data_IF_248488479053
#
_entry.id   IF_248488479053
#
_cell.length_a   1.000
_cell.length_b   1.000
_cell.length_c   1.000
_cell.angle_alpha   90.00
_cell.angle_beta   90.00
_cell.angle_gamma   90.00
#
_symmetry.space_group_name_H-M   'P 1'
#
loop_
_entity.id
_entity.type
_entity.pdbx_description
1 polymer ?
2 non-polymer ?
3 non-polymer ?
4 non-polymer ?
5 non-polymer ?
6 non-polymer ?
7 water ?
#
# COMPACT_ATOMS: atom_id res chain seq x y z
N UNK A 5 20.08 6.06 9.21
CA UNK A 5 18.96 6.43 8.34
C UNK A 5 18.94 7.94 8.09
N UNK A 6 18.14 8.38 7.11
CA UNK A 6 17.89 9.82 6.90
C UNK A 6 16.42 10.12 7.16
N UNK A 7 16.10 11.39 7.35
CA UNK A 7 14.73 11.77 7.73
C UNK A 7 13.77 11.68 6.56
N UNK A 8 12.51 11.46 6.90
CA UNK A 8 11.44 11.43 5.92
C UNK A 8 10.94 12.85 5.71
N UNK A 9 11.15 13.36 4.50
CA UNK A 9 10.68 14.70 4.14
C UNK A 9 9.78 14.59 2.93
N UNK A 10 8.75 15.44 2.88
CA UNK A 10 7.83 15.50 1.75
C UNK A 10 8.02 16.82 1.00
N UNK A 11 8.38 16.74 -0.29
CA UNK A 11 8.61 17.98 -1.04
C UNK A 11 7.35 18.81 -1.24
N UNK A 12 7.51 20.09 -1.57
CA UNK A 12 6.38 20.99 -1.72
C UNK A 12 5.81 20.87 -3.14
N UNK A 13 4.51 20.58 -3.23
CA UNK A 13 3.84 20.48 -4.53
C UNK A 13 3.84 21.82 -5.29
N UNK A 14 4.01 22.92 -4.58
CA UNK A 14 4.11 24.24 -5.22
C UNK A 14 5.44 24.41 -5.96
N UNK A 15 6.43 23.61 -5.59
CA UNK A 15 7.76 23.66 -6.20
C UNK A 15 7.91 22.61 -7.31
N UNK A 16 6.80 22.01 -7.73
CA UNK A 16 6.82 21.07 -8.84
C UNK A 16 7.23 21.79 -10.12
N UNK A 17 8.14 21.18 -10.91
CA UNK A 17 8.64 21.85 -12.12
C UNK A 17 7.60 21.97 -13.23
N UNK A 18 7.64 23.07 -13.97
CA UNK A 18 6.86 23.18 -15.20
C UNK A 18 7.47 22.23 -16.24
N UNK A 19 6.63 21.64 -17.08
CA UNK A 19 7.11 20.81 -18.17
C UNK A 19 6.71 19.34 -18.06
N UNK A 20 7.41 18.51 -18.81
CA UNK A 20 7.04 17.11 -18.98
C UNK A 20 7.14 16.36 -17.66
N UNK A 21 8.20 16.60 -16.91
CA UNK A 21 8.38 15.88 -15.66
C UNK A 21 7.27 16.23 -14.67
N UNK A 22 6.97 17.52 -14.54
CA UNK A 22 5.92 17.96 -13.65
C UNK A 22 4.59 17.35 -13.98
N UNK A 23 4.24 17.33 -15.26
CA UNK A 23 2.97 16.75 -15.66
C UNK A 23 2.90 15.24 -15.37
N UNK A 24 4.04 14.57 -15.55
CA UNK A 24 4.14 13.14 -15.28
C UNK A 24 3.94 12.85 -13.80
N UNK A 25 4.53 13.67 -12.95
CA UNK A 25 4.43 13.52 -11.51
C UNK A 25 2.96 13.62 -11.09
N UNK A 26 2.26 14.61 -11.61
CA UNK A 26 0.84 14.79 -11.31
C UNK A 26 0.01 13.60 -11.77
N UNK A 27 0.29 13.08 -12.96
CA UNK A 27 -0.42 11.89 -13.42
C UNK A 27 -0.10 10.67 -12.53
N UNK A 28 1.16 10.53 -12.14
CA UNK A 28 1.55 9.43 -11.26
C UNK A 28 0.80 9.45 -9.93
N UNK A 29 0.64 10.63 -9.34
CA UNK A 29 -0.07 10.75 -8.09
C UNK A 29 -1.49 10.24 -8.27
N UNK A 30 -2.12 10.58 -9.38
CA UNK A 30 -3.49 10.16 -9.64
C UNK A 30 -3.58 8.64 -9.86
N UNK A 31 -2.62 8.06 -10.57
CA UNK A 31 -2.59 6.62 -10.76
C UNK A 31 -2.49 5.89 -9.42
N UNK A 32 -1.69 6.44 -8.50
CA UNK A 32 -1.49 5.82 -7.19
C UNK A 32 -2.69 6.03 -6.26
N UNK A 33 -3.42 7.12 -6.44
CA UNK A 33 -4.53 7.46 -5.53
C UNK A 33 -5.88 6.91 -5.98
N UNK A 34 -6.00 6.63 -7.27
CA UNK A 34 -7.29 6.34 -7.92
C UNK A 34 -7.09 5.18 -8.92
N UNK A 35 -6.36 4.16 -8.48
CA UNK A 35 -5.85 3.14 -9.41
C UNK A 35 -6.95 2.34 -10.15
N UNK A 36 -7.98 1.86 -9.44
CA UNK A 36 -8.97 1.05 -10.17
C UNK A 36 -9.65 1.81 -11.32
N UNK A 37 -9.92 3.09 -11.11
CA UNK A 37 -10.62 3.91 -12.11
C UNK A 37 -9.68 4.32 -13.23
N UNK A 38 -8.42 4.54 -12.91
CA UNK A 38 -7.47 5.04 -13.90
C UNK A 38 -6.82 3.93 -14.73
N UNK A 39 -6.72 2.73 -14.16
CA UNK A 39 -6.07 1.59 -14.81
C UNK A 39 -6.93 0.32 -14.73
N UNK A 40 -8.15 0.38 -15.26
CA UNK A 40 -9.04 -0.77 -15.08
C UNK A 40 -8.54 -2.09 -15.69
N UNK A 41 -7.75 -2.03 -16.75
CA UNK A 41 -7.24 -3.25 -17.37
C UNK A 41 -6.24 -4.00 -16.49
N UNK A 42 -5.71 -3.31 -15.49
CA UNK A 42 -4.64 -3.86 -14.65
C UNK A 42 -5.03 -4.10 -13.20
N UNK A 43 -6.24 -3.68 -12.82
CA UNK A 43 -6.65 -3.79 -11.42
C UNK A 43 -7.84 -4.74 -11.36
N UNK A 44 -7.74 -5.75 -10.50
CA UNK A 44 -8.77 -6.77 -10.39
C UNK A 44 -9.60 -6.69 -9.12
N UNK A 45 -9.38 -5.67 -8.32
CA UNK A 45 -10.16 -5.51 -7.09
C UNK A 45 -10.50 -4.05 -6.82
N UNK A 46 -10.89 -3.71 -5.59
CA UNK A 46 -11.33 -2.36 -5.29
C UNK A 46 -10.26 -1.47 -4.70
N UNK A 47 -9.03 -1.96 -4.63
CA UNK A 47 -7.97 -1.22 -3.94
C UNK A 47 -7.18 -0.29 -4.85
N UNK A 48 -6.86 0.88 -4.32
CA UNK A 48 -5.88 1.77 -4.90
C UNK A 48 -4.62 1.66 -4.08
N UNK A 49 -3.51 2.08 -4.64
CA UNK A 49 -2.25 1.98 -3.92
C UNK A 49 -2.30 2.71 -2.58
N UNK A 50 -3.01 3.84 -2.53
CA UNK A 50 -3.07 4.65 -1.33
C UNK A 50 -3.78 3.94 -0.17
N UNK A 51 -4.48 2.84 -0.44
CA UNK A 51 -5.19 2.17 0.65
C UNK A 51 -4.25 1.42 1.61
N UNK A 52 -3.02 1.17 1.19
CA UNK A 52 -2.00 0.63 2.09
C UNK A 52 -0.77 1.52 2.19
N UNK A 53 -0.71 2.54 1.33
CA UNK A 53 0.39 3.49 1.27
C UNK A 53 -0.18 4.90 1.40
N UNK A 54 -0.77 5.22 2.55
CA UNK A 54 -1.48 6.48 2.66
C UNK A 54 -0.58 7.71 2.70
N UNK A 55 -1.18 8.87 2.50
CA UNK A 55 -0.46 10.11 2.63
C UNK A 55 -1.40 11.25 2.90
N UNK A 56 -0.88 12.33 3.49
CA UNK A 56 -1.70 13.51 3.80
C UNK A 56 -1.65 14.52 2.64
N UNK A 57 -2.68 15.36 2.57
CA UNK A 57 -2.75 16.45 1.60
C UNK A 57 -2.78 15.99 0.13
N UNK A 58 -3.38 14.82 -0.09
CA UNK A 58 -3.58 14.30 -1.43
C UNK A 58 -2.40 13.49 -1.93
N UNK A 59 -1.31 13.49 -1.18
CA UNK A 59 -0.14 12.74 -1.61
C UNK A 59 -0.36 11.28 -1.23
N UNK A 60 0.41 10.41 -1.84
CA UNK A 60 0.34 8.98 -1.60
C UNK A 60 1.72 8.54 -1.17
N UNK A 61 1.80 7.67 -0.19
CA UNK A 61 3.09 7.13 0.19
C UNK A 61 3.99 8.06 0.97
N UNK A 62 3.42 8.83 1.90
CA UNK A 62 4.21 9.76 2.67
C UNK A 62 4.16 9.53 4.18
N UNK A 63 3.55 8.43 4.62
CA UNK A 63 3.37 8.20 6.05
C UNK A 63 4.34 7.18 6.63
N UNK A 64 5.10 7.63 7.63
CA UNK A 64 6.03 6.74 8.34
C UNK A 64 5.33 5.48 8.85
N UNK A 65 5.98 4.35 8.65
CA UNK A 65 5.50 3.03 9.08
C UNK A 65 4.27 2.50 8.32
N UNK A 66 3.87 3.23 7.28
CA UNK A 66 2.85 2.78 6.35
C UNK A 66 3.43 2.74 4.94
N UNK A 67 4.62 2.14 4.85
CA UNK A 67 5.31 1.89 3.59
C UNK A 67 5.37 3.14 2.70
N UNK A 68 5.99 4.20 3.20
CA UNK A 68 6.12 5.39 2.36
C UNK A 68 7.00 5.13 1.14
N UNK A 69 6.72 5.90 0.09
CA UNK A 69 7.54 5.87 -1.13
C UNK A 69 8.70 6.86 -1.09
N UNK A 70 8.75 7.70 -0.06
CA UNK A 70 9.86 8.63 0.11
C UNK A 70 11.14 7.83 0.30
N UNK A 71 12.03 7.95 -0.68
CA UNK A 71 13.31 7.28 -0.67
C UNK A 71 13.33 5.88 -1.27
N UNK A 72 12.22 5.44 -1.85
CA UNK A 72 12.16 4.07 -2.34
C UNK A 72 13.03 3.88 -3.58
N UNK A 73 13.15 4.91 -4.40
CA UNK A 73 13.81 4.70 -5.69
C UNK A 73 15.30 4.37 -5.50
N UNK A 74 15.91 4.89 -4.44
CA UNK A 74 17.32 4.64 -4.20
C UNK A 74 17.63 3.30 -3.55
N UNK A 75 16.60 2.49 -3.31
CA UNK A 75 16.76 1.16 -2.72
C UNK A 75 16.63 0.02 -3.72
N UNK A 76 16.42 0.37 -4.98
CA UNK A 76 16.27 -0.59 -6.07
C UNK A 76 17.35 -0.30 -7.12
N UNK A 77 17.85 -1.34 -7.80
CA UNK A 77 17.43 -2.75 -7.68
C UNK A 77 17.91 -3.43 -6.38
N UNK A 78 17.20 -4.50 -6.01
CA UNK A 78 17.46 -5.21 -4.76
C UNK A 78 17.02 -6.65 -4.91
N UNK A 79 17.57 -7.52 -4.09
CA UNK A 79 17.23 -8.92 -4.14
C UNK A 79 15.80 -9.14 -3.71
N UNK A 80 15.13 -10.03 -4.43
CA UNK A 80 13.80 -10.52 -4.07
C UNK A 80 13.87 -12.04 -3.89
N UNK A 81 13.52 -12.51 -2.70
CA UNK A 81 13.51 -13.94 -2.44
C UNK A 81 12.43 -14.61 -3.30
N UNK A 82 11.32 -13.89 -3.50
CA UNK A 82 10.23 -14.36 -4.34
C UNK A 82 10.69 -14.67 -5.78
N UNK A 83 11.53 -13.80 -6.33
CA UNK A 83 12.01 -13.95 -7.70
C UNK A 83 13.32 -14.75 -7.76
N UNK A 84 14.04 -14.79 -6.65
CA UNK A 84 15.31 -15.48 -6.57
C UNK A 84 16.45 -14.73 -7.24
N UNK A 85 16.28 -13.42 -7.39
CA UNK A 85 17.27 -12.59 -8.08
C UNK A 85 16.95 -11.13 -7.82
N UNK A 86 17.82 -10.25 -8.30
CA UNK A 86 17.57 -8.82 -8.21
C UNK A 86 16.40 -8.42 -9.09
N UNK A 87 15.58 -7.51 -8.56
CA UNK A 87 14.50 -6.89 -9.30
C UNK A 87 14.58 -5.38 -9.26
N UNK A 88 13.96 -4.75 -10.26
CA UNK A 88 13.85 -3.31 -10.32
C UNK A 88 12.58 -2.82 -9.62
N UNK A 89 12.49 -1.53 -9.40
CA UNK A 89 11.29 -0.91 -8.85
C UNK A 89 10.07 -1.14 -9.74
N UNK A 90 10.26 -1.14 -11.06
CA UNK A 90 9.18 -1.40 -12.00
C UNK A 90 8.60 -2.79 -11.79
N UNK A 91 9.47 -3.75 -11.52
CA UNK A 91 9.05 -5.12 -11.27
C UNK A 91 8.32 -5.22 -9.93
N UNK A 92 8.82 -4.53 -8.91
CA UNK A 92 8.16 -4.50 -7.60
C UNK A 92 6.74 -3.99 -7.77
N UNK A 93 6.59 -2.90 -8.51
CA UNK A 93 5.27 -2.32 -8.72
C UNK A 93 4.35 -3.32 -9.42
N UNK A 94 4.88 -4.08 -10.35
CA UNK A 94 4.12 -5.10 -11.06
C UNK A 94 3.64 -6.17 -10.10
N UNK A 95 4.48 -6.55 -9.15
CA UNK A 95 4.06 -7.51 -8.13
C UNK A 95 2.89 -6.98 -7.31
N UNK A 96 2.93 -5.70 -6.97
CA UNK A 96 1.85 -5.06 -6.23
C UNK A 96 0.53 -5.08 -7.01
N UNK A 97 0.60 -4.82 -8.31
CA UNK A 97 -0.58 -4.92 -9.17
C UNK A 97 -1.12 -6.35 -9.15
N UNK A 98 -0.25 -7.36 -9.22
CA UNK A 98 -0.69 -8.74 -9.33
C UNK A 98 -1.26 -9.31 -8.03
N UNK A 99 -0.80 -8.79 -6.92
CA UNK A 99 -1.10 -9.38 -5.62
C UNK A 99 -2.04 -8.45 -4.83
N UNK A 100 -1.54 -7.30 -4.41
CA UNK A 100 -2.37 -6.38 -3.66
C UNK A 100 -3.58 -5.89 -4.45
N UNK A 101 -3.45 -5.74 -5.76
CA UNK A 101 -4.54 -5.25 -6.59
C UNK A 101 -5.20 -6.37 -7.42
N UNK A 102 -4.80 -7.61 -7.16
CA UNK A 102 -5.42 -8.79 -7.78
C UNK A 102 -5.56 -8.66 -9.28
N UNK A 103 -4.55 -8.10 -9.92
CA UNK A 103 -4.65 -7.68 -11.31
C UNK A 103 -3.53 -8.17 -12.19
N UNK A 104 -3.03 -7.29 -13.04
CA UNK A 104 -1.99 -7.65 -13.99
C UNK A 104 -0.95 -6.54 -14.00
N UNK A 105 0.30 -6.94 -14.13
CA UNK A 105 1.41 -6.01 -14.13
C UNK A 105 1.41 -5.18 -15.41
N UNK A 106 1.73 -3.90 -15.28
CA UNK A 106 1.98 -3.04 -16.44
C UNK A 106 3.29 -3.45 -17.11
N UNK A 107 3.33 -3.33 -18.43
CA UNK A 107 4.59 -3.44 -19.14
C UNK A 107 5.61 -2.48 -18.55
N UNK A 108 6.88 -2.88 -18.61
CA UNK A 108 7.91 -2.15 -17.89
C UNK A 108 8.24 -0.78 -18.51
N UNK A 109 7.70 -0.49 -19.69
CA UNK A 109 7.81 0.83 -20.30
C UNK A 109 6.45 1.50 -20.53
N UNK A 110 5.43 1.01 -19.84
CA UNK A 110 4.10 1.61 -19.92
C UNK A 110 4.14 3.04 -19.40
N UNK A 111 3.56 4.00 -20.14
CA UNK A 111 3.63 5.39 -19.65
C UNK A 111 3.04 5.61 -18.25
N UNK A 112 2.02 4.86 -17.84
CA UNK A 112 1.48 5.02 -16.50
C UNK A 112 2.45 4.55 -15.44
N UNK A 113 3.21 3.50 -15.74
CA UNK A 113 4.22 3.00 -14.83
C UNK A 113 5.34 4.03 -14.70
N UNK A 114 5.73 4.64 -15.81
CA UNK A 114 6.79 5.63 -15.77
C UNK A 114 6.31 6.86 -14.99
N UNK A 115 5.03 7.22 -15.11
CA UNK A 115 4.49 8.33 -14.33
C UNK A 115 4.51 8.00 -12.82
N UNK A 116 4.19 6.76 -12.45
CA UNK A 116 4.30 6.34 -11.06
C UNK A 116 5.75 6.44 -10.57
N UNK A 117 6.70 6.01 -11.39
CA UNK A 117 8.11 6.14 -11.06
C UNK A 117 8.51 7.60 -10.88
N UNK A 118 8.02 8.47 -11.77
CA UNK A 118 8.36 9.88 -11.68
C UNK A 118 7.87 10.45 -10.36
N UNK A 119 6.65 10.09 -9.97
CA UNK A 119 6.09 10.52 -8.69
C UNK A 119 6.94 10.03 -7.52
N UNK A 120 7.27 8.75 -7.50
CA UNK A 120 8.11 8.22 -6.44
C UNK A 120 9.49 8.88 -6.40
N UNK A 121 10.05 9.18 -7.57
CA UNK A 121 11.32 9.87 -7.64
C UNK A 121 11.23 11.29 -7.09
N UNK A 122 10.12 11.96 -7.38
CA UNK A 122 9.85 13.29 -6.83
C UNK A 122 9.78 13.23 -5.31
N UNK A 123 9.04 12.27 -4.77
CA UNK A 123 8.96 12.14 -3.31
C UNK A 123 10.32 11.86 -2.69
N UNK A 124 11.20 11.24 -3.48
CA UNK A 124 12.52 10.83 -3.02
C UNK A 124 13.59 11.89 -3.22
N UNK A 125 13.22 13.07 -3.69
CA UNK A 125 14.20 14.10 -3.98
C UNK A 125 15.02 14.41 -2.73
N UNK A 126 16.33 14.49 -2.91
CA UNK A 126 17.23 14.80 -1.81
C UNK A 126 17.70 13.59 -1.02
N UNK A 127 17.07 12.43 -1.20
CA UNK A 127 17.47 11.25 -0.44
C UNK A 127 18.68 10.63 -1.12
N UNK A 128 19.80 10.45 -0.41
CA UNK A 128 20.98 9.82 -1.03
C UNK A 128 20.69 8.40 -1.50
N UNK A 129 21.16 8.07 -2.69
CA UNK A 129 21.02 6.73 -3.19
C UNK A 129 21.64 5.75 -2.19
N UNK A 130 20.88 4.71 -1.83
CA UNK A 130 21.34 3.70 -0.90
C UNK A 130 20.88 3.94 0.53
N UNK A 131 20.55 5.19 0.86
CA UNK A 131 20.15 5.55 2.20
C UNK A 131 18.79 4.96 2.53
N UNK A 132 18.62 4.64 3.81
CA UNK A 132 17.34 4.17 4.31
C UNK A 132 16.62 5.31 5.03
N UNK A 133 15.39 5.59 4.62
CA UNK A 133 14.58 6.64 5.21
C UNK A 133 13.86 6.13 6.45
N UNK A 134 13.95 6.89 7.52
CA UNK A 134 13.26 6.60 8.77
C UNK A 134 11.76 6.47 8.56
N UNK A 135 11.21 5.34 8.94
CA UNK A 135 9.80 5.07 8.77
C UNK A 135 9.49 4.28 7.52
N UNK A 136 10.52 3.80 6.82
CA UNK A 136 10.27 3.00 5.62
C UNK A 136 9.57 1.69 5.96
N UNK A 137 8.85 1.16 4.98
CA UNK A 137 8.16 -0.11 5.11
C UNK A 137 7.02 -0.11 6.11
N UNK A 138 6.56 -1.31 6.38
CA UNK A 138 5.57 -1.57 7.43
C UNK A 138 6.23 -2.49 8.45
N UNK A 139 6.62 -1.94 9.62
CA UNK A 139 7.28 -2.80 10.59
C UNK A 139 6.34 -3.93 11.02
N UNK A 140 6.85 -5.15 11.03
CA UNK A 140 6.04 -6.28 11.47
C UNK A 140 5.80 -6.22 12.97
N UNK A 141 4.69 -6.80 13.38
CA UNK A 141 4.39 -7.00 14.78
C UNK A 141 4.20 -8.49 14.97
N UNK A 142 5.03 -9.11 15.80
CA UNK A 142 4.95 -10.54 16.07
C UNK A 142 4.86 -10.77 17.57
N UNK A 143 3.85 -11.51 17.99
CA UNK A 143 3.73 -11.92 19.39
C UNK A 143 4.07 -13.40 19.55
N UNK A 144 4.45 -13.80 20.76
CA UNK A 144 4.90 -15.17 21.05
C UNK A 144 3.73 -16.10 21.41
N UNK A 145 2.57 -15.84 20.83
CA UNK A 145 1.42 -16.69 21.04
C UNK A 145 0.51 -16.67 19.82
N UNK A 146 -0.38 -17.64 19.73
CA UNK A 146 -1.33 -17.73 18.63
C UNK A 146 -2.25 -16.52 18.64
N UNK A 147 -2.56 -15.96 17.46
CA UNK A 147 -3.59 -14.92 17.41
C UNK A 147 -4.94 -15.52 17.76
N UNK A 148 -5.64 -14.88 18.68
CA UNK A 148 -6.94 -15.38 19.14
C UNK A 148 -8.04 -14.72 18.30
N UNK A 149 -8.54 -15.45 17.31
CA UNK A 149 -9.55 -14.94 16.41
C UNK A 149 -10.91 -14.67 17.06
N UNK A 150 -11.17 -15.29 18.21
CA UNK A 150 -12.42 -15.05 18.94
C UNK A 150 -12.38 -13.65 19.57
N UNK A 151 -11.28 -13.34 20.25
CA UNK A 151 -11.05 -12.03 20.78
C UNK A 151 -11.01 -11.04 19.61
N UNK A 152 -10.32 -11.44 18.55
CA UNK A 152 -10.24 -10.60 17.36
C UNK A 152 -11.57 -10.19 16.78
N UNK A 153 -12.53 -11.12 16.74
CA UNK A 153 -13.86 -10.83 16.26
C UNK A 153 -14.57 -9.76 17.11
N UNK A 154 -14.41 -9.86 18.42
CA UNK A 154 -15.00 -8.88 19.33
C UNK A 154 -14.35 -7.50 19.14
N UNK A 155 -13.03 -7.49 19.00
CA UNK A 155 -12.29 -6.26 18.78
C UNK A 155 -12.72 -5.65 17.46
N UNK A 156 -12.87 -6.48 16.43
CA UNK A 156 -13.30 -6.01 15.12
C UNK A 156 -14.66 -5.28 15.22
N UNK A 157 -15.61 -5.90 15.92
CA UNK A 157 -16.93 -5.32 16.03
C UNK A 157 -16.88 -3.97 16.74
N UNK A 158 -16.02 -3.87 17.75
CA UNK A 158 -15.92 -2.66 18.56
C UNK A 158 -15.11 -1.54 17.92
N UNK A 159 -14.12 -1.89 17.10
CA UNK A 159 -13.09 -0.93 16.70
C UNK A 159 -12.93 -0.71 15.19
N UNK A 160 -13.49 -1.60 14.36
CA UNK A 160 -13.20 -1.60 12.92
C UNK A 160 -14.44 -1.64 12.05
N UNK A 161 -15.46 -2.33 12.53
CA UNK A 161 -16.66 -2.60 11.74
C UNK A 161 -17.36 -1.34 11.25
N UNK A 162 -17.40 -0.31 12.09
CA UNK A 162 -18.08 0.94 11.70
C UNK A 162 -17.56 1.49 10.38
N UNK A 163 -16.28 1.25 10.08
CA UNK A 163 -15.69 1.67 8.80
C UNK A 163 -15.66 0.56 7.75
N UNK A 164 -15.12 -0.60 8.13
CA UNK A 164 -14.82 -1.65 7.17
C UNK A 164 -15.97 -2.65 6.91
N UNK A 165 -17.01 -2.58 7.74
CA UNK A 165 -18.24 -3.32 7.51
C UNK A 165 -18.30 -4.66 8.21
N UNK A 166 -19.53 -5.11 8.49
CA UNK A 166 -19.74 -6.39 9.13
C UNK A 166 -19.19 -7.54 8.29
N UNK A 167 -19.28 -7.38 6.97
CA UNK A 167 -18.80 -8.36 6.00
C UNK A 167 -17.44 -8.02 5.42
N UNK A 168 -16.75 -7.05 6.02
CA UNK A 168 -15.42 -6.67 5.58
C UNK A 168 -15.40 -6.04 4.21
N UNK A 169 -16.54 -5.61 3.69
CA UNK A 169 -16.63 -5.19 2.30
C UNK A 169 -16.36 -3.70 2.11
N UNK A 170 -16.13 -2.98 3.20
CA UNK A 170 -15.78 -1.57 3.13
C UNK A 170 -16.96 -0.64 2.86
N UNK A 171 -16.63 0.63 2.65
CA UNK A 171 -17.62 1.69 2.43
C UNK A 171 -17.24 2.49 1.19
N UNK A 172 -18.11 2.45 0.18
CA UNK A 172 -17.94 3.26 -1.02
C UNK A 172 -18.24 4.74 -0.79
N UNK A 173 -17.47 5.61 -1.41
CA UNK A 173 -17.80 7.04 -1.48
C UNK A 173 -18.77 7.33 -2.62
N UNK A 174 -19.15 8.59 -2.76
CA UNK A 174 -20.18 8.97 -3.72
C UNK A 174 -19.75 8.80 -5.18
N UNK A 175 -18.44 8.75 -5.41
CA UNK A 175 -17.90 8.62 -6.76
C UNK A 175 -17.44 7.18 -7.05
N UNK A 176 -17.83 6.25 -6.17
CA UNK A 176 -17.58 4.83 -6.41
C UNK A 176 -16.19 4.37 -6.02
N UNK A 177 -15.39 5.25 -5.46
CA UNK A 177 -14.11 4.86 -4.88
C UNK A 177 -14.35 4.43 -3.44
N UNK A 178 -13.51 3.54 -2.94
CA UNK A 178 -13.60 3.16 -1.55
C UNK A 178 -13.07 4.23 -0.62
N UNK A 179 -13.98 4.75 0.22
CA UNK A 179 -13.63 5.59 1.35
C UNK A 179 -12.91 4.75 2.40
N UNK A 180 -13.54 3.61 2.77
CA UNK A 180 -12.92 2.65 3.68
C UNK A 180 -12.84 1.35 2.91
N UNK A 181 -11.61 0.83 2.72
CA UNK A 181 -11.48 -0.26 1.75
C UNK A 181 -11.86 -1.64 2.29
N UNK A 182 -12.12 -2.57 1.38
CA UNK A 182 -12.48 -3.92 1.81
C UNK A 182 -11.29 -4.71 2.37
N UNK A 183 -11.55 -5.43 3.44
CA UNK A 183 -10.54 -6.17 4.18
C UNK A 183 -10.51 -7.65 3.84
N UNK A 184 -11.62 -8.15 3.29
CA UNK A 184 -11.69 -9.51 2.78
C UNK A 184 -12.79 -9.59 1.74
N UNK A 185 -13.00 -10.78 1.18
CA UNK A 185 -13.96 -10.96 0.12
C UNK A 185 -13.37 -10.61 -1.25
N UNK A 186 -14.19 -10.70 -2.30
CA UNK A 186 -13.73 -10.62 -3.69
C UNK A 186 -13.09 -9.29 -4.13
N UNK A 187 -13.33 -8.21 -3.40
CA UNK A 187 -12.79 -6.90 -3.78
C UNK A 187 -11.54 -6.52 -2.99
N UNK A 188 -11.07 -7.43 -2.13
CA UNK A 188 -9.89 -7.16 -1.30
C UNK A 188 -8.61 -7.71 -1.94
N UNK A 189 -7.50 -7.55 -1.25
CA UNK A 189 -6.22 -8.09 -1.70
C UNK A 189 -6.26 -9.61 -1.78
N UNK A 190 -5.45 -10.19 -2.65
CA UNK A 190 -5.46 -11.64 -2.81
C UNK A 190 -4.45 -12.35 -1.89
N UNK A 191 -4.45 -13.67 -1.92
CA UNK A 191 -3.63 -14.42 -0.99
C UNK A 191 -2.14 -14.25 -1.19
N UNK A 192 -1.77 -13.67 -2.33
CA UNK A 192 -0.37 -13.42 -2.66
C UNK A 192 0.19 -12.13 -2.08
N UNK A 193 -0.69 -11.30 -1.51
CA UNK A 193 -0.29 -10.00 -1.00
C UNK A 193 0.44 -10.10 0.33
N UNK A 194 1.38 -9.17 0.56
CA UNK A 194 2.07 -9.09 1.84
C UNK A 194 1.11 -8.91 3.00
N UNK A 195 0.02 -8.19 2.76
CA UNK A 195 -0.95 -7.94 3.81
C UNK A 195 -1.67 -9.22 4.23
N UNK A 196 -1.52 -10.30 3.47
CA UNK A 196 -2.11 -11.58 3.85
C UNK A 196 -1.25 -12.34 4.87
N UNK A 197 -0.14 -11.75 5.28
CA UNK A 197 0.73 -12.33 6.30
C UNK A 197 0.41 -11.75 7.68
N UNK A 198 0.21 -12.63 8.64
CA UNK A 198 -0.16 -12.24 10.00
C UNK A 198 0.68 -11.09 10.58
N UNK A 199 2.00 -11.20 10.53
CA UNK A 199 2.83 -10.19 11.18
C UNK A 199 2.80 -8.84 10.45
N UNK A 200 2.60 -8.85 9.14
CA UNK A 200 2.49 -7.61 8.37
C UNK A 200 1.15 -6.94 8.62
N UNK A 201 0.06 -7.70 8.55
CA UNK A 201 -1.25 -7.15 8.88
C UNK A 201 -1.29 -6.60 10.30
N UNK A 202 -0.73 -7.35 11.26
CA UNK A 202 -0.70 -6.87 12.63
C UNK A 202 0.09 -5.58 12.77
N UNK A 203 1.20 -5.49 12.06
CA UNK A 203 2.01 -4.29 12.12
C UNK A 203 1.30 -3.12 11.48
N UNK A 204 0.60 -3.38 10.37
CA UNK A 204 -0.12 -2.29 9.70
C UNK A 204 -1.25 -1.79 10.59
N UNK A 205 -1.99 -2.71 11.19
CA UNK A 205 -3.12 -2.38 12.04
C UNK A 205 -2.62 -1.61 13.26
N UNK A 206 -1.46 -1.99 13.76
CA UNK A 206 -0.86 -1.35 14.91
C UNK A 206 -0.32 0.06 14.61
N UNK A 207 0.46 0.20 13.52
CA UNK A 207 1.19 1.45 13.20
C UNK A 207 0.74 2.15 11.93
N UNK A 208 0.16 1.40 10.99
CA UNK A 208 -0.08 1.91 9.65
C UNK A 208 -1.39 2.69 9.52
N UNK A 209 -2.16 2.73 10.60
CA UNK A 209 -3.54 3.21 10.51
C UNK A 209 -4.21 3.18 11.87
N UNK A 216 -6.10 4.00 20.76
CA UNK A 216 -5.18 3.22 19.95
C UNK A 216 -5.20 1.77 20.43
N UNK A 217 -4.66 0.85 19.63
CA UNK A 217 -4.64 -0.57 19.97
C UNK A 217 -3.36 -0.99 20.65
N UNK A 218 -3.47 -1.88 21.63
CA UNK A 218 -2.31 -2.54 22.19
C UNK A 218 -1.76 -3.53 21.18
N UNK A 219 -0.52 -3.98 21.38
CA UNK A 219 0.06 -5.05 20.57
C UNK A 219 -0.84 -6.30 20.56
N UNK A 220 -1.33 -6.70 21.72
CA UNK A 220 -2.13 -7.92 21.79
C UNK A 220 -3.42 -7.77 21.00
N UNK A 221 -4.02 -6.59 21.07
CA UNK A 221 -5.26 -6.34 20.34
C UNK A 221 -5.02 -6.37 18.82
N UNK A 222 -3.92 -5.76 18.36
CA UNK A 222 -3.59 -5.72 16.95
C UNK A 222 -3.33 -7.12 16.40
N UNK A 223 -2.60 -7.91 17.17
CA UNK A 223 -2.31 -9.29 16.84
C UNK A 223 -3.60 -10.10 16.68
N UNK A 224 -4.48 -10.00 17.66
CA UNK A 224 -5.71 -10.79 17.62
C UNK A 224 -6.69 -10.34 16.52
N UNK A 225 -6.84 -9.04 16.32
CA UNK A 225 -7.75 -8.60 15.27
C UNK A 225 -7.19 -8.93 13.88
N UNK A 226 -5.88 -8.84 13.69
CA UNK A 226 -5.28 -9.25 12.43
C UNK A 226 -5.62 -10.71 12.16
N UNK A 227 -5.51 -11.53 13.20
CA UNK A 227 -5.86 -12.93 13.08
C UNK A 227 -7.28 -13.13 12.63
N UNK A 228 -8.22 -12.41 13.21
CA UNK A 228 -9.60 -12.50 12.78
C UNK A 228 -9.79 -12.11 11.32
N UNK A 229 -9.20 -10.98 10.94
CA UNK A 229 -9.32 -10.52 9.57
C UNK A 229 -8.85 -11.60 8.61
N UNK A 230 -7.70 -12.21 8.92
CA UNK A 230 -7.11 -13.20 8.01
C UNK A 230 -7.74 -14.60 8.05
N UNK A 231 -8.81 -14.78 8.84
CA UNK A 231 -9.57 -16.03 8.80
C UNK A 231 -10.53 -16.10 7.61
N UNK A 232 -10.70 -14.99 6.90
CA UNK A 232 -11.74 -14.88 5.88
C UNK A 232 -11.30 -15.18 4.47
N UNK A 233 -12.24 -15.57 3.60
CA UNK A 233 -11.87 -15.79 2.20
C UNK A 233 -11.48 -14.51 1.47
N UNK A 234 -10.63 -14.67 0.46
CA UNK A 234 -10.27 -13.58 -0.44
C UNK A 234 -9.79 -14.24 -1.73
N UNK A 235 -9.59 -13.45 -2.79
CA UNK A 235 -9.19 -14.08 -4.05
C UNK A 235 -7.89 -14.86 -3.93
N UNK A 236 -7.84 -16.00 -4.60
CA UNK A 236 -6.67 -16.83 -4.64
C UNK A 236 -5.68 -16.33 -5.69
N UNK A 237 -4.42 -16.23 -5.31
CA UNK A 237 -3.39 -15.82 -6.26
C UNK A 237 -2.82 -17.04 -6.96
X LIG B 1 2.52 -1.83 -1.95
X LIG B 1 5.64 -2.57 -0.49
X LIG B 1 4.11 -0.04 -4.48
X LIG B 1 -0.52 -1.31 -3.50
X LIG B 1 0.93 -3.33 0.78
X LIG B 1 4.48 -1.39 -2.40
X LIG B 1 5.55 -1.76 -1.69
X LIG B 1 6.79 -1.25 -2.28
X LIG B 1 6.34 -0.50 -3.45
X LIG B 1 4.89 -0.66 -3.44
X LIG B 1 7.19 0.24 -4.44
X LIG B 1 8.20 -1.42 -1.79
X LIG B 1 8.43 -0.44 -0.63
X LIG B 1 9.83 -0.52 -0.07
X LIG B 1 10.13 0.25 0.87
X LIG B 1 10.64 -1.32 -0.59
X LIG B 1 1.92 -0.89 -3.65
X LIG B 1 2.68 -0.22 -4.52
X LIG B 1 1.95 0.34 -5.65
X LIG B 1 0.58 -0.05 -5.37
X LIG B 1 0.68 -0.81 -4.11
X LIG B 1 2.47 1.15 -6.78
X LIG B 1 -0.64 0.23 -6.20
X LIG B 1 -0.41 -0.44 -7.57
X LIG B 1 0.59 -2.26 -1.47
X LIG B 1 -0.48 -1.93 -2.20
X LIG B 1 -1.73 -2.32 -1.53
X LIG B 1 -1.31 -2.92 -0.27
X LIG B 1 0.15 -2.82 -0.33
X LIG B 1 -3.12 -2.10 -2.04
X LIG B 1 -2.12 -3.47 0.86
X LIG B 1 -3.23 -4.43 0.47
X LIG B 1 3.16 -2.76 -0.22
X LIG B 1 2.37 -3.29 0.72
X LIG B 1 3.15 -3.92 1.80
X LIG B 1 4.53 -3.70 1.44
X LIG B 1 4.42 -2.97 0.16
X LIG B 1 2.60 -4.62 3.00
X LIG B 1 5.79 -4.13 2.17
X LIG B 1 6.34 -2.99 3.00
X LIG B 1 7.66 -3.40 3.60
X LIG B 1 7.76 -3.38 4.86
X LIG B 1 8.60 -3.73 2.83
X LIG C 1 -8.76 0.44 8.47
X LIG C 1 -6.87 0.69 5.55
X LIG C 1 -7.72 -2.85 8.91
X LIG C 1 -10.17 0.43 11.68
X LIG C 1 -10.37 3.38 7.73
X LIG C 1 -7.54 -0.86 7.44
X LIG C 1 -6.90 -0.58 6.28
X LIG C 1 -6.15 -1.75 5.82
X LIG C 1 -6.38 -2.79 6.80
X LIG C 1 -7.28 -2.12 7.75
X LIG C 1 -5.84 -4.19 6.80
X LIG C 1 -5.32 -1.86 4.59
X LIG C 1 -6.22 -1.83 3.34
X LIG C 1 -7.11 -3.04 3.06
X LIG C 1 -6.82 -4.17 3.51
X LIG C 1 -8.17 -2.87 2.37
X LIG C 1 -8.90 -0.93 9.99
X LIG C 1 -8.46 -2.17 9.96
X LIG C 1 -8.72 -2.86 11.23
X LIG C 1 -9.42 -1.90 12.05
X LIG C 1 -9.46 -0.73 11.20
X LIG C 1 -8.40 -4.26 11.61
X LIG C 1 -9.95 -1.99 13.45
X LIG C 1 -8.76 -2.20 14.37
X LIG C 1 -10.03 1.68 9.51
X LIG C 1 -10.49 1.52 10.75
X LIG C 1 -11.44 2.56 11.15
X LIG C 1 -11.55 3.41 10.00
X LIG C 1 -10.62 2.77 9.02
X LIG C 1 -12.17 2.66 12.45
X LIG C 1 -12.44 4.63 9.83
X LIG C 1 -12.25 5.74 10.81
X LIG C 1 -8.63 1.79 6.91
X LIG C 1 -9.33 2.92 6.82
X LIG C 1 -8.93 3.72 5.64
X LIG C 1 -7.90 2.93 5.00
X LIG C 1 -7.77 1.75 5.89
X LIG C 1 -9.50 5.01 5.18
X LIG C 1 -7.11 3.22 3.77
X LIG C 1 -5.72 3.72 4.26
X LIG C 1 -5.72 5.08 4.95
X LIG C 1 -5.42 5.16 6.17
X LIG C 1 -6.01 6.12 4.32
X LIG D 1 1.09 -16.15 7.99
X LIG D 1 2.34 -15.40 8.04
X LIG D 1 -0.06 -15.28 8.09
X LIG D 1 1.04 -16.86 6.71
X LIG D 1 1.06 -17.15 9.06
X LIG E 1 -13.26 -14.62 -2.43
X LIG F 1 5.53 -8.74 0.28
X LIG F 1 4.61 -9.28 -0.74
X LIG F 1 5.13 -7.35 0.61
X LIG F 1 5.45 -9.58 1.49
X LIG F 1 7.24 -8.79 -0.32
X LIG G 1 2.64 -7.53 -2.66
X LIG G 1 1.40 -6.97 -3.20
X LIG G 1 2.47 -8.91 -2.22
X LIG G 1 3.70 -7.47 -3.67
#
# INVERSE_FOLDING_TARGET
MEPPTVALTVPAAALLPDGALGESIVRGRRYLSDTPAQLPDFVGNGLACRHCHPGRDGEVGTEANAAPFVGVVGRFPQYSARHGRLITLEQRIGDCFERSLNGRALALDHPALIDMLAYMSWLSQGVPVGAVVAGHGIPTLTLEREPDGVHGEALYQARCLACHGADGSGTLDADGRYLFPPLWGPRSFNTGAGMNRQATAAGFIKHGMPLGADDSLSDEEAWDVAGFVLTHPRPLFQEPTGDAWSHPQFEK
HEC FE CHA CHB CHC CHD NA C1A C2A C3A C4A CMA CAA CBA CGA O1A O2A NB C1B C2B C3B C4B CMB CAB CBB NC C1C C2C C3C C4C CMC CAC CBC ND C1D C2D C3D C4D CMD CAD CBD CGD O1D O2D
HEC FE CHA CHB CHC CHD NA C1A C2A C3A C4A CMA CAA CBA CGA O1A O2A NB C1B C2B C3B C4B CMB CAB CBB NC C1C C2C C3C C4C CMC CAC CBC ND C1D C2D C3D C4D CMD CAD CBD CGD O1D O2D
SO4 S O1 O2 O3 O4
IOD I
THJ S1 O1 O2 O3 S2
SO3 S O1 O2 O3
#
